data_IF_973316261647
#
_entry.id   IF_973316261647
#
_cell.length_a   1.000
_cell.length_b   1.000
_cell.length_c   1.000
_cell.angle_alpha   90.00
_cell.angle_beta   90.00
_cell.angle_gamma   90.00
#
_symmetry.space_group_name_H-M   'P 1'
#
loop_
_entity.id
_entity.type
_entity.pdbx_description
1 polymer ?
#
# COMPACT_ATOMS: atom_id res chain seq x y z
N UNK A 1 -76.48 13.61 -41.80
CA UNK A 1 -76.02 12.35 -42.12
C UNK A 1 -74.48 12.79 -42.93
N UNK A 2 -73.36 12.12 -42.74
CA UNK A 2 -72.13 11.99 -42.76
C UNK A 2 -70.90 13.03 -42.55
N UNK A 3 -70.47 12.49 -41.22
CA UNK A 3 -69.26 12.73 -40.86
C UNK A 3 -68.17 12.18 -41.80
N UNK A 4 -66.97 13.13 -42.17
CA UNK A 4 -65.45 12.97 -42.50
C UNK A 4 -64.73 13.42 -41.47
N UNK A 5 -64.17 12.69 -40.87
CA UNK A 5 -62.80 12.74 -39.46
C UNK A 5 -61.43 12.62 -40.99
N UNK A 6 -60.73 13.64 -40.57
CA UNK A 6 -58.90 13.44 -41.10
C UNK A 6 -58.15 12.93 -40.67
N UNK A 7 -57.78 12.00 -41.16
CA UNK A 7 -56.79 11.35 -41.54
C UNK A 7 -55.25 11.08 -40.20
N UNK A 8 -55.12 10.34 -39.51
CA UNK A 8 -54.21 10.42 -38.73
C UNK A 8 -53.19 9.06 -39.60
N UNK A 9 -52.26 9.90 -39.81
CA UNK A 9 -50.61 8.47 -39.68
C UNK A 9 -50.30 8.50 -38.20
N UNK A 10 -50.34 6.94 -38.20
CA UNK A 10 -49.31 6.53 -36.50
C UNK A 10 -48.41 6.09 -37.74
N UNK A 11 -47.07 6.47 -37.53
CA UNK A 11 -45.56 5.49 -37.70
C UNK A 11 -45.95 4.04 -36.95
N UNK A 12 -46.36 3.06 -37.49
CA UNK A 12 -45.95 1.26 -36.85
C UNK A 12 -44.38 1.47 -36.93
N UNK A 13 -43.53 1.10 -35.43
CA UNK A 13 -42.23 0.89 -35.50
C UNK A 13 -42.83 -0.45 -35.54
N UNK A 14 -42.47 -1.39 -37.09
CA UNK A 14 -41.98 -2.99 -36.73
C UNK A 14 -41.12 -3.37 -35.92
N UNK A 15 -41.14 -3.83 -34.52
CA UNK A 15 -40.01 -4.64 -34.16
C UNK A 15 -39.90 -6.19 -34.51
N UNK A 16 -39.62 -6.55 -35.23
CA UNK A 16 -39.50 -8.28 -35.42
C UNK A 16 -38.47 -8.48 -34.22
N UNK A 17 -38.31 -10.17 -34.29
CA UNK A 17 -38.10 -10.73 -33.09
C UNK A 17 -36.84 -10.96 -33.08
N UNK A 18 -36.51 -10.17 -31.75
CA UNK A 18 -35.25 -10.66 -31.05
C UNK A 18 -33.85 -11.77 -31.08
N UNK A 19 -33.12 -11.03 -31.33
CA UNK A 19 -31.35 -10.92 -31.46
C UNK A 19 -30.97 -11.21 -30.17
N UNK A 20 -31.91 -11.75 -29.12
CA UNK A 20 -31.61 -11.92 -27.91
C UNK A 20 -30.98 -13.60 -27.27
N UNK A 21 -30.86 -14.42 -28.11
CA UNK A 21 -30.05 -15.86 -28.08
C UNK A 21 -28.64 -15.95 -28.14
N UNK A 22 -27.91 -15.66 -28.87
CA UNK A 22 -26.47 -15.25 -28.97
C UNK A 22 -25.88 -14.42 -27.82
N UNK A 23 -25.98 -13.41 -27.12
CA UNK A 23 -25.23 -12.57 -25.82
C UNK A 23 -25.36 -13.98 -24.82
N UNK A 24 -26.26 -14.48 -24.38
CA UNK A 24 -26.84 -15.41 -23.02
C UNK A 24 -25.66 -16.70 -23.14
N UNK A 25 -25.89 -17.14 -24.54
CA UNK A 25 -25.01 -18.61 -23.93
C UNK A 25 -23.52 -18.40 -24.36
N UNK A 26 -22.65 -16.91 -25.18
CA UNK A 26 -21.71 -17.04 -25.16
C UNK A 26 -21.04 -16.48 -23.44
N UNK A 27 -21.84 -15.54 -22.44
CA UNK A 27 -21.27 -15.92 -21.26
C UNK A 27 -21.56 -17.00 -20.64
N UNK A 28 -22.33 -18.25 -20.94
CA UNK A 28 -22.11 -19.23 -20.07
C UNK A 28 -20.80 -19.89 -20.47
N UNK A 29 -20.77 -19.95 -21.78
CA UNK A 29 -19.38 -20.66 -22.06
C UNK A 29 -18.01 -20.64 -21.50
N UNK A 30 -18.01 -18.68 -21.41
CA UNK A 30 -16.56 -18.22 -20.95
C UNK A 30 -16.60 -18.70 -19.45
N UNK A 31 -17.70 -18.24 -19.03
CA UNK A 31 -17.53 -18.63 -17.07
C UNK A 31 -17.10 -20.54 -17.18
N UNK A 32 -17.49 -21.17 -18.03
CA UNK A 32 -17.59 -22.60 -17.92
C UNK A 32 -15.92 -23.07 -18.09
N UNK A 33 -15.65 -22.24 -19.08
CA UNK A 33 -14.46 -22.19 -19.76
C UNK A 33 -12.91 -21.62 -18.38
N UNK A 34 -13.82 -20.77 -18.06
CA UNK A 34 -12.73 -20.21 -16.52
C UNK A 34 -12.54 -21.17 -15.02
N UNK A 35 -14.13 -21.92 -14.98
CA UNK A 35 -13.86 -22.32 -13.96
C UNK A 35 -13.28 -23.72 -13.85
N UNK A 36 -12.83 -24.32 -15.34
CA UNK A 36 -12.11 -25.63 -15.87
C UNK A 36 -10.74 -25.23 -15.67
N UNK A 37 -10.39 -23.52 -16.04
CA UNK A 37 -8.86 -22.96 -16.01
C UNK A 37 -8.20 -23.33 -14.91
N UNK A 38 -9.39 -23.00 -13.48
CA UNK A 38 -9.06 -22.59 -12.39
C UNK A 38 -9.08 -23.74 -11.56
N UNK A 39 -10.01 -24.84 -12.17
CA UNK A 39 -9.68 -26.37 -11.54
C UNK A 39 -9.03 -27.29 -11.92
N UNK A 40 -8.43 -26.93 -13.35
CA UNK A 40 -7.36 -27.37 -13.63
C UNK A 40 -5.66 -27.13 -13.03
N UNK A 41 -5.15 -25.52 -12.53
CA UNK A 41 -4.34 -25.17 -12.26
C UNK A 41 -4.39 -25.06 -10.41
N UNK A 42 -5.78 -25.62 -9.76
CA UNK A 42 -5.83 -26.39 -8.47
C UNK A 42 -5.23 -27.62 -7.92
N UNK A 43 -5.48 -28.42 -9.38
CA UNK A 43 -5.41 -30.05 -9.35
C UNK A 43 -3.86 -29.70 -9.72
N UNK A 44 -2.87 -29.32 -10.40
CA UNK A 44 -1.81 -29.06 -10.48
C UNK A 44 -0.58 -28.84 -9.63
N UNK A 45 -1.04 -27.63 -8.40
CA UNK A 45 -0.92 -27.56 -7.54
C UNK A 45 -0.62 -28.51 -6.38
N UNK A 46 -2.30 -29.15 -6.19
CA UNK A 46 -2.43 -30.41 -5.24
C UNK A 46 -1.85 -31.58 -5.62
N UNK A 47 -0.97 -31.79 -6.67
CA UNK A 47 -0.17 -32.86 -7.26
C UNK A 47 1.10 -32.62 -6.85
N UNK A 48 1.48 -31.72 -7.08
CA UNK A 48 3.16 -30.70 -6.69
C UNK A 48 3.21 -31.29 -5.37
N UNK A 49 2.16 -30.70 -4.25
CA UNK A 49 2.36 -30.68 -3.07
C UNK A 49 2.45 -32.34 -2.54
N UNK A 50 1.85 -33.51 -3.25
CA UNK A 50 1.86 -34.60 -2.89
C UNK A 50 3.51 -35.48 -2.91
N UNK A 51 4.50 -34.60 -3.68
CA UNK A 51 5.82 -35.51 -4.00
C UNK A 51 6.51 -34.78 -2.90
N UNK A 52 6.84 -34.20 -1.70
CA UNK A 52 7.26 -33.38 -0.95
C UNK A 52 7.09 -34.06 0.41
N UNK A 53 7.54 -35.66 0.71
CA UNK A 53 7.43 -36.21 1.99
C UNK A 53 9.03 -36.28 2.11
N UNK A 54 9.30 -35.18 3.73
CA UNK A 54 10.62 -35.38 4.30
C UNK A 54 10.77 -36.98 4.85
N UNK A 55 11.80 -37.37 4.33
CA UNK A 55 12.25 -39.00 4.50
C UNK A 55 12.95 -38.40 5.90
N UNK A 56 12.73 -39.32 6.68
CA UNK A 56 13.53 -39.50 8.07
C UNK A 56 14.36 -40.49 8.08
N UNK A 57 15.26 -40.50 8.58
CA UNK A 57 16.96 -41.19 9.40
C UNK A 57 17.74 -40.64 9.38
N UNK A 58 19.21 -40.68 9.95
CA UNK A 58 18.75 -41.31 11.68
C UNK A 58 20.13 -40.62 12.36
N UNK A 59 20.37 -40.93 13.42
CA UNK A 59 21.07 -40.35 14.56
C UNK A 59 22.58 -40.98 14.25
N UNK A 60 23.57 -40.14 14.68
CA UNK A 60 25.03 -40.57 15.14
C UNK A 60 25.69 -40.00 16.55
N UNK A 61 26.75 -40.33 16.93
CA UNK A 61 26.93 -40.09 18.46
C UNK A 61 28.55 -39.33 18.80
N UNK A 62 28.80 -38.39 19.11
CA UNK A 62 29.58 -38.31 20.32
C UNK A 62 30.60 -37.86 20.01
N UNK A 63 31.72 -37.39 21.18
CA UNK A 63 32.78 -35.68 21.21
C UNK A 63 33.82 -35.91 20.50
N UNK A 64 34.77 -34.91 20.90
CA UNK A 64 36.07 -34.74 20.98
C UNK A 64 36.14 -32.96 21.43
N UNK A 65 37.17 -33.31 22.29
CA UNK A 65 37.39 -32.24 23.53
C UNK A 65 39.36 -32.18 22.91
N UNK A 66 39.74 -31.26 23.33
CA UNK A 66 40.98 -30.29 23.27
C UNK A 66 41.63 -29.39 22.34
N UNK A 67 42.59 -28.60 22.35
CA UNK A 67 43.01 -27.65 23.02
C UNK A 67 44.16 -26.93 22.49
N UNK A 68 44.06 -26.01 22.64
CA UNK A 68 45.23 -24.68 21.62
C UNK A 68 45.08 -23.45 22.56
N UNK A 69 46.37 -23.04 23.26
CA UNK A 69 46.55 -21.54 23.48
C UNK A 69 46.27 -20.60 23.80
N UNK A 70 46.08 -19.03 24.30
CA UNK A 70 45.94 -18.18 23.97
C UNK A 70 46.88 -16.94 23.00
N UNK A 71 46.51 -16.64 22.24
CA UNK A 71 47.51 -15.66 21.73
C UNK A 71 46.91 -14.26 22.04
N UNK A 72 48.10 -13.68 23.22
CA UNK A 72 48.31 -12.39 23.35
C UNK A 72 48.65 -11.77 22.17
N UNK A 73 48.40 -10.36 22.19
CA UNK A 73 49.02 -9.81 21.01
C UNK A 73 48.28 -7.94 21.19
N UNK A 74 49.37 -7.46 21.99
CA UNK A 74 49.48 -6.13 22.32
C UNK A 74 50.39 -5.21 21.56
N UNK A 75 50.06 -4.42 20.51
CA UNK A 75 50.35 -3.80 20.39
C UNK A 75 49.39 -2.35 19.48
N UNK A 76 49.09 -1.63 19.76
CA UNK A 76 49.18 -0.16 19.74
C UNK A 76 48.80 0.20 18.12
N UNK A 77 47.94 0.82 17.63
CA UNK A 77 47.35 2.22 17.32
C UNK A 77 45.74 2.43 16.64
N UNK A 78 45.49 3.07 17.11
CA UNK A 78 43.77 3.73 16.74
C UNK A 78 43.88 4.07 15.06
N UNK A 79 43.03 3.33 14.10
CA UNK A 79 42.64 3.71 12.74
C UNK A 79 41.24 3.15 12.86
N UNK A 80 40.31 3.35 13.51
CA UNK A 80 38.75 2.46 13.19
C UNK A 80 38.72 2.12 11.53
N UNK A 81 39.42 0.90 11.30
CA UNK A 81 38.53 0.83 9.51
C UNK A 81 37.11 0.71 9.61
N UNK A 82 36.56 1.21 8.52
CA UNK A 82 35.23 1.64 8.94
C UNK A 82 34.58 0.68 8.28
N UNK A 83 33.54 0.39 9.44
CA UNK A 83 32.89 -0.81 9.19
C UNK A 83 31.63 -0.16 8.22
N UNK A 84 31.49 -0.89 6.99
CA UNK A 84 31.12 -0.11 5.84
C UNK A 84 29.16 -0.67 6.10
N UNK A 85 28.50 0.58 6.21
CA UNK A 85 27.42 -0.06 6.66
C UNK A 85 26.63 -0.35 5.63
N UNK A 86 26.43 -1.80 5.80
CA UNK A 86 25.18 -2.79 5.21
C UNK A 86 23.60 -2.48 5.83
N UNK A 87 22.64 -2.09 4.74
CA UNK A 87 21.51 -2.06 4.43
C UNK A 87 21.08 -3.67 5.04
N UNK A 88 20.70 -3.21 6.36
CA UNK A 88 19.41 -4.32 7.02
C UNK A 88 17.97 -4.53 7.13
N UNK A 89 17.46 -5.97 6.61
CA UNK A 89 16.26 -5.88 6.54
C UNK A 89 15.43 -5.24 7.91
N UNK A 90 14.60 -4.60 8.24
CA UNK A 90 13.65 -4.50 9.55
C UNK A 90 12.58 -4.77 9.40
N UNK A 91 11.31 -4.71 9.87
CA UNK A 91 9.80 -4.98 10.05
C UNK A 91 8.97 -4.75 9.07
N UNK A 92 8.09 -5.08 8.87
CA UNK A 92 6.85 -5.04 7.56
C UNK A 92 5.70 -3.84 8.14
N UNK A 93 6.10 -2.87 7.00
CA UNK A 93 4.53 -2.25 7.26
C UNK A 93 3.87 -2.58 7.06
N UNK A 94 2.01 -2.63 7.66
CA UNK A 94 1.18 -2.73 8.15
C UNK A 94 0.29 -2.73 6.04
N UNK A 95 0.57 -1.66 5.90
CA UNK A 95 0.01 -1.43 4.43
C UNK A 95 0.91 -1.31 3.65
N UNK A 96 0.80 -2.11 2.54
CA UNK A 96 1.94 -1.98 1.26
C UNK A 96 1.31 -0.61 0.64
N UNK A 97 2.41 0.34 0.43
CA UNK A 97 2.24 1.73 -0.10
C UNK A 97 3.03 2.32 -1.09
N UNK A 98 3.35 2.58 -2.45
CA UNK A 98 3.91 3.67 -3.04
C UNK A 98 3.18 5.46 -3.00
N UNK A 99 4.01 6.02 -3.18
CA UNK A 99 3.87 7.89 -3.38
C UNK A 99 3.38 8.35 -1.96
N UNK A 100 4.05 7.64 -0.82
CA UNK A 100 3.66 7.91 0.51
C UNK A 100 4.27 8.83 0.94
N UNK A 101 4.26 9.79 1.71
CA UNK A 101 5.68 10.57 2.87
C UNK A 101 6.04 9.60 4.12
N UNK A 102 7.22 10.41 4.02
CA UNK A 102 8.04 9.54 5.28
C UNK A 102 8.48 11.16 6.54
N UNK A 103 8.17 11.08 7.41
CA UNK A 103 8.42 12.12 8.35
C UNK A 103 9.52 11.40 9.45
N UNK A 104 10.30 12.19 9.82
CA UNK A 104 11.12 11.47 11.55
C UNK A 104 10.65 12.28 12.60
N UNK A 105 10.32 11.78 13.59
CA UNK A 105 9.48 13.16 14.48
C UNK A 105 10.49 13.12 15.69
N UNK A 106 10.17 13.74 16.45
CA UNK A 106 10.89 14.53 17.38
C UNK A 106 12.00 13.21 18.56
N UNK A 107 11.11 12.03 18.66
CA UNK A 107 11.34 10.98 19.65
C UNK A 107 12.06 9.96 19.02
N UNK A 108 12.19 10.46 17.45
CA UNK A 108 12.90 9.18 16.66
C UNK A 108 12.12 8.22 15.65
N UNK A 109 10.64 8.28 15.69
CA UNK A 109 9.94 7.66 15.38
C UNK A 109 10.32 7.66 14.12
N UNK A 110 9.52 7.38 12.83
CA UNK A 110 9.04 7.60 11.72
C UNK A 110 7.55 7.47 11.22
N UNK A 111 6.64 8.46 11.46
CA UNK A 111 5.22 8.63 10.34
C UNK A 111 5.59 8.39 8.95
N UNK A 112 4.74 7.27 8.56
CA UNK A 112 4.39 7.07 7.34
C UNK A 112 3.28 7.26 7.24
N UNK A 113 2.66 7.88 5.95
CA UNK A 113 1.26 8.47 6.22
C UNK A 113 0.97 8.29 4.72
N UNK A 114 -0.36 7.84 4.11
CA UNK A 114 -0.92 7.91 3.08
C UNK A 114 -0.20 7.18 1.82
N UNK A 115 -0.16 7.71 0.60
CA UNK A 115 0.19 7.12 -0.51
C UNK A 115 -0.68 6.29 -1.48
N UNK A 116 -0.41 5.05 -2.08
CA UNK A 116 -1.18 4.45 -3.17
C UNK A 116 -0.76 2.84 -2.58
N UNK A 117 -2.09 1.86 -2.56
CA UNK A 117 -1.60 0.54 -1.79
C UNK A 117 -1.78 -0.21 -2.90
N UNK A 118 -2.18 -1.36 -2.50
CA UNK A 118 -2.03 -2.77 -3.70
C UNK A 118 -4.04 -2.05 -4.78
N UNK A 119 -3.64 -2.29 -6.12
CA UNK A 119 -4.70 -2.25 -6.71
C UNK A 119 -5.31 -0.97 -7.01
N UNK A 120 -4.24 -0.18 -7.26
CA UNK A 120 -4.33 1.63 -7.03
C UNK A 120 -5.26 2.00 -6.05
N UNK A 121 -5.35 1.64 -4.80
CA UNK A 121 -6.24 1.84 -3.38
C UNK A 121 -5.60 3.22 -3.47
N UNK A 122 -6.07 4.48 -2.92
CA UNK A 122 -5.37 5.54 -2.31
C UNK A 122 -5.93 5.30 -0.72
N UNK A 123 -4.53 5.47 0.21
CA UNK A 123 -4.86 5.09 1.39
C UNK A 123 -4.76 6.25 2.40
N UNK A 124 -5.22 6.13 3.34
CA UNK A 124 -6.13 7.17 4.34
C UNK A 124 -4.91 6.72 5.69
N UNK A 125 -4.30 5.60 5.77
CA UNK A 125 -3.61 5.26 6.46
C UNK A 125 -2.45 5.27 7.32
N UNK A 126 -2.32 5.44 8.46
CA UNK A 126 -0.89 5.99 8.90
C UNK A 126 -0.30 5.10 9.64
N UNK A 127 1.37 4.68 9.69
CA UNK A 127 1.76 4.14 10.54
C UNK A 127 3.03 5.17 11.00
N UNK A 128 3.38 4.12 12.19
CA UNK A 128 4.85 4.63 13.27
C UNK A 128 5.79 3.75 12.98
N UNK A 129 7.39 3.54 12.43
CA UNK A 129 8.00 2.94 12.75
C UNK A 129 8.37 3.08 13.61
N UNK A 130 8.94 2.20 14.83
CA UNK A 130 9.67 2.36 15.89
C UNK A 130 11.12 1.65 15.86
N UNK A 131 12.02 2.96 15.08
CA UNK A 131 13.47 1.68 15.26
C UNK A 131 14.37 1.15 16.30
N UNK A 132 13.46 1.22 17.50
CA UNK A 132 14.23 0.63 18.45
C UNK A 132 14.29 -0.84 18.65
N UNK A 133 12.88 -1.12 18.01
CA UNK A 133 11.95 -2.54 18.25
C UNK A 133 12.07 -3.29 16.91
N UNK A 134 12.40 -2.24 15.57
CA UNK A 134 12.01 -2.44 14.04
C UNK A 134 10.50 -2.55 13.93
N UNK A 135 9.60 -2.47 14.37
CA UNK A 135 8.26 -2.72 14.21
C UNK A 135 7.71 -1.17 13.85
N UNK A 136 6.22 -1.94 13.22
CA UNK A 136 5.09 -0.56 12.74
C UNK A 136 3.91 -0.88 13.46
N UNK A 137 3.54 0.39 13.74
CA UNK A 137 2.08 0.46 14.55
C UNK A 137 1.32 1.46 13.90
N UNK A 138 0.10 0.62 13.45
CA UNK A 138 -0.81 1.63 12.69
C UNK A 138 -1.52 2.85 13.82
N UNK A 139 -1.59 4.23 13.79
CA UNK A 139 -1.97 5.37 14.18
C UNK A 139 -3.20 6.13 13.40
N UNK A 140 -3.79 7.19 14.15
CA UNK A 140 -5.07 7.75 13.44
C UNK A 140 -4.71 8.08 12.23
N UNK A 141 -6.09 7.60 11.03
CA UNK A 141 -6.19 8.03 10.20
C UNK A 141 -5.92 9.48 9.40
N UNK A 142 -5.16 9.89 8.07
CA UNK A 142 -5.72 11.03 7.76
C UNK A 142 -7.42 11.36 7.06
N UNK A 143 -8.15 12.78 6.99
CA UNK A 143 -9.37 12.36 6.95
C UNK A 143 -10.01 12.17 4.95
N UNK A 144 -8.53 12.48 4.37
CA UNK A 144 -8.88 12.65 2.85
C UNK A 144 -7.46 11.78 2.85
N UNK A 145 -7.74 10.48 2.22
CA UNK A 145 -7.03 9.24 0.53
C UNK A 145 -6.06 10.18 0.40
N UNK A 146 -4.82 10.00 0.27
CA UNK A 146 -4.22 10.93 -0.60
C UNK A 146 -2.71 10.33 -0.79
N UNK A 147 -2.44 10.78 -2.11
CA UNK A 147 -0.53 10.56 -2.42
C UNK A 147 -0.72 11.53 -3.08
N UNK A 148 1.00 11.47 -3.49
CA UNK A 148 1.60 13.32 -4.11
C UNK A 148 1.73 14.08 -3.92
N UNK A 149 1.70 14.19 -2.13
CA UNK A 149 0.98 15.39 -1.12
C UNK A 149 2.56 15.65 -0.63
N UNK A 150 2.62 16.78 -0.29
CA UNK A 150 3.64 17.07 0.98
C UNK A 150 3.84 16.88 1.94
N UNK A 151 4.64 16.51 3.52
CA UNK A 151 4.66 16.47 4.57
C UNK A 151 5.76 17.24 5.43
N UNK A 152 5.55 18.15 6.35
CA UNK A 152 6.59 19.24 6.58
C UNK A 152 6.44 19.20 8.16
N UNK A 153 7.50 18.63 8.67
CA UNK A 153 7.81 18.74 10.19
C UNK A 153 7.92 20.29 10.70
N UNK A 154 7.16 20.64 11.34
CA UNK A 154 7.27 21.80 11.59
C UNK A 154 8.34 21.87 13.27
N UNK A 155 8.57 23.53 12.97
CA UNK A 155 9.59 23.32 14.62
C UNK A 155 8.88 23.18 15.29
N UNK A 156 7.74 23.22 16.32
CA UNK A 156 6.78 22.58 16.95
C UNK A 156 6.95 21.15 16.74
N UNK A 157 7.43 20.31 15.90
CA UNK A 157 7.17 18.55 16.17
C UNK A 157 5.79 18.32 15.22
N UNK A 158 4.87 19.34 15.25
CA UNK A 158 4.01 18.83 14.51
C UNK A 158 4.17 18.25 12.85
N UNK A 159 3.43 17.67 12.40
CA UNK A 159 3.73 17.27 10.96
C UNK A 159 2.50 17.28 9.58
N UNK A 160 2.45 18.28 9.18
CA UNK A 160 1.70 18.95 8.54
C UNK A 160 1.91 18.37 7.03
N UNK A 161 0.48 18.32 6.67
CA UNK A 161 0.22 17.52 5.44
C UNK A 161 -0.33 18.61 4.43
N UNK A 162 -0.14 18.57 3.22
CA UNK A 162 -0.84 19.12 2.51
C UNK A 162 -1.02 19.16 1.03
N UNK A 163 -2.26 19.44 0.42
CA UNK A 163 -2.34 18.86 -1.18
C UNK A 163 -2.36 17.15 -1.63
N UNK A 164 -1.88 16.99 -2.79
CA UNK A 164 -2.10 15.97 -3.31
C UNK A 164 -3.23 15.11 -4.10
N UNK A 165 -3.47 13.83 -4.49
CA UNK A 165 -3.89 13.61 -5.21
C UNK A 165 -5.60 12.39 -4.58
N UNK A 166 -6.38 13.09 -4.72
CA UNK A 166 -7.43 11.84 -3.91
C UNK A 166 -7.79 10.85 -4.76
N UNK A 167 -9.19 10.63 -4.43
CA UNK A 167 -10.49 9.49 -4.85
C UNK A 167 -10.57 10.24 -6.58
N UNK A 168 -10.67 9.49 -7.85
CA UNK A 168 -10.75 9.31 -8.69
C UNK A 168 -10.22 10.61 -9.60
N UNK A 169 -8.77 10.69 -9.25
CA UNK A 169 -7.33 11.82 -9.95
C UNK A 169 -8.10 12.94 -8.94
N UNK A 170 -8.59 13.28 -8.33
CA UNK A 170 -9.05 14.55 -7.81
C UNK A 170 -7.88 15.53 -7.18
N UNK A 171 -7.26 16.33 -7.64
CA UNK A 171 -6.10 17.25 -6.72
C UNK A 171 -7.08 18.19 -5.52
N UNK A 172 -6.28 17.66 -4.52
CA UNK A 172 -6.72 17.96 -3.26
C UNK A 172 -6.32 19.81 -2.49
N UNK A 173 -7.11 20.67 -1.86
CA UNK A 173 -6.49 21.46 -1.56
C UNK A 173 -6.36 21.51 -0.10
N UNK A 174 -6.96 20.56 0.42
CA UNK A 174 -7.04 19.99 2.13
C UNK A 174 -5.46 19.93 2.98
N UNK A 175 -5.49 20.28 4.01
CA UNK A 175 -4.46 20.28 4.38
C UNK A 175 -4.72 19.82 6.34
N UNK A 176 -3.91 18.73 6.90
CA UNK A 176 -3.76 17.97 8.08
C UNK A 176 -2.58 18.08 8.50
N UNK A 177 -2.70 18.09 10.04
CA UNK A 177 -1.54 18.62 11.35
C UNK A 177 -2.13 17.36 11.94
N UNK A 178 -0.83 16.25 12.06
CA UNK A 178 -0.41 15.55 13.16
C UNK A 178 0.07 15.81 14.48
N UNK A 179 -0.69 15.48 15.82
CA UNK A 179 -0.12 15.39 16.74
C UNK A 179 0.91 14.09 17.43
N UNK A 180 2.21 14.32 17.10
CA UNK A 180 2.61 13.00 17.94
C UNK A 180 2.22 12.62 19.50
N UNK A 181 1.86 13.86 19.99
CA UNK A 181 2.02 13.39 21.44
C UNK A 181 0.21 12.79 21.64
N UNK A 182 -0.58 13.35 20.99
CA UNK A 182 -1.63 12.36 21.08
C UNK A 182 -1.72 11.37 19.93
N UNK A 183 -0.98 11.44 18.53
CA UNK A 183 -1.36 10.57 18.02
C UNK A 183 -2.28 10.62 16.95
N UNK A 184 -3.23 11.83 16.64
CA UNK A 184 -4.30 12.56 16.24
C UNK A 184 -4.44 13.24 15.12
N UNK A 185 -4.88 13.60 14.10
CA UNK A 185 -5.16 14.10 12.96
C UNK A 185 -6.00 15.25 13.51
N UNK A 186 -5.66 16.86 12.99
CA UNK A 186 -6.84 17.86 12.69
C UNK A 186 -6.83 17.93 11.75
N UNK A 187 -7.69 18.81 10.82
CA UNK A 187 -8.04 19.57 10.12
C UNK A 187 -7.55 21.19 10.15
N UNK A 188 -6.84 21.41 9.22
CA UNK A 188 -6.07 23.40 8.91
C UNK A 188 -7.36 23.62 7.78
N UNK A 189 -7.07 25.25 7.51
CA UNK A 189 -7.67 25.83 6.76
C UNK A 189 -7.06 25.37 5.30
N UNK A 190 -8.01 25.46 4.57
CA UNK A 190 -7.33 24.65 3.07
C UNK A 190 -6.12 25.94 2.17
N UNK A 191 -5.87 25.16 1.32
CA UNK A 191 -5.23 26.18 0.34
C UNK A 191 -6.09 26.57 -0.56
N UNK A 192 -6.07 27.88 -1.25
CA UNK A 192 -6.82 28.77 -1.94
C UNK A 192 -7.21 27.50 -3.58
N UNK A 193 -6.16 26.98 -4.20
CA UNK A 193 -5.73 25.81 -5.42
C UNK A 193 -5.92 25.06 -4.77
N UNK A 194 -6.26 23.41 -5.20
CA UNK A 194 -5.72 22.33 -5.36
C UNK A 194 -4.49 21.96 -6.04
N UNK A 195 -3.48 21.18 -5.24
CA UNK A 195 -2.43 20.87 -5.93
C UNK A 195 -1.63 19.51 -5.63
N UNK A 196 -0.96 18.96 -6.42
CA UNK A 196 -0.35 17.57 -6.29
C UNK A 196 1.04 17.83 -6.88
N UNK A 197 1.46 17.16 -6.50
CA UNK A 197 3.16 16.94 -7.32
C UNK A 197 4.00 18.40 -6.70
N UNK A 198 3.64 18.92 -5.93
CA UNK A 198 4.52 20.26 -5.28
C UNK A 198 5.38 19.97 -4.51
N UNK A 199 6.06 20.83 -3.64
CA UNK A 199 6.70 21.44 -2.71
C UNK A 199 6.60 22.08 -1.88
N UNK A 200 6.68 21.83 -0.11
CA UNK A 200 6.46 22.71 0.44
C UNK A 200 7.99 22.78 1.22
N UNK A 201 8.29 23.95 1.72
CA UNK A 201 9.82 23.78 3.10
C UNK A 201 9.40 24.65 3.65
N UNK A 202 9.37 24.35 5.12
CA UNK A 202 9.69 25.04 6.66
C UNK A 202 10.73 26.04 6.58
N UNK A 203 10.31 27.47 6.87
CA UNK A 203 10.71 27.99 7.22
C UNK A 203 11.37 28.45 8.68
N UNK A 204 12.84 28.41 8.70
CA UNK A 204 13.44 28.87 9.85
C UNK A 204 13.19 30.25 10.36
N UNK A 205 13.29 30.96 11.28
CA UNK A 205 13.05 32.45 11.67
C UNK A 205 14.12 32.99 12.41
#
# INVERSE_FOLDING_TARGET
MHTNQVYRERVTVNNGPHKWWHHRWFKIIGIAIIILIVFAVILALLLNFVILTPDKSETSTTPATSSSSPQTTTTTTTKQSGKLQKWSVTGNMNNVRRDHTASVLSNGKVLVTGGEGINNIILNSAELYDPSTGTWTTTSNITNTRYDYTASVLLNGKVLVIGGEGINNNALNTAELYDPSTGTWTTTSNLTDAREWHTASVLLK
#
